data_IF_149233168868
#
_entry.id   IF_149233168868
#
_cell.length_a   1.000
_cell.length_b   1.000
_cell.length_c   1.000
_cell.angle_alpha   90.00
_cell.angle_beta   90.00
_cell.angle_gamma   90.00
#
_symmetry.space_group_name_H-M   'P 1'
#
loop_
_entity.id
_entity.type
_entity.pdbx_description
1 polymer ?
#
# COMPACT_ATOMS: atom_id res chain seq x y z
N UNK A 1 30.87 5.18 -9.50
CA UNK A 1 29.31 4.94 -9.46
C UNK A 1 30.07 3.28 -9.56
N UNK A 2 29.74 2.41 -8.65
CA UNK A 2 29.89 0.35 -8.13
C UNK A 2 28.88 0.24 -9.16
N UNK A 3 29.09 -0.37 -9.51
CA UNK A 3 28.17 -1.70 -10.54
C UNK A 3 27.47 -2.19 -9.88
N UNK A 4 26.04 -2.28 -9.57
CA UNK A 4 25.29 -2.96 -9.26
C UNK A 4 25.13 -4.48 -9.14
N UNK A 5 24.53 -5.31 -8.32
CA UNK A 5 24.80 -6.77 -8.92
C UNK A 5 23.61 -7.23 -9.47
N UNK A 6 21.92 -6.20 -9.95
CA UNK A 6 21.52 -6.59 -11.32
C UNK A 6 21.75 -6.41 -12.58
N UNK A 7 22.80 -4.77 -12.27
CA UNK A 7 23.50 -4.47 -13.52
C UNK A 7 23.45 -5.28 -14.70
N UNK A 8 23.77 -6.82 -14.42
CA UNK A 8 24.37 -8.07 -15.06
C UNK A 8 23.16 -8.90 -15.48
N UNK A 9 22.08 -8.67 -14.84
CA UNK A 9 20.82 -9.78 -15.12
C UNK A 9 19.77 -8.97 -16.13
N UNK A 10 18.93 -9.93 -16.91
CA UNK A 10 18.37 -9.19 -17.96
C UNK A 10 17.35 -8.61 -16.90
N UNK A 11 16.38 -7.25 -17.36
CA UNK A 11 15.45 -6.79 -16.78
C UNK A 11 14.54 -7.56 -16.12
N UNK A 12 14.05 -8.32 -17.43
CA UNK A 12 13.08 -9.47 -17.19
C UNK A 12 13.24 -10.52 -15.93
N UNK A 13 14.79 -10.55 -15.66
CA UNK A 13 14.68 -11.44 -14.33
C UNK A 13 14.85 -10.09 -13.17
N UNK A 14 14.33 -9.61 -13.04
CA UNK A 14 14.82 -8.20 -11.42
C UNK A 14 13.37 -7.65 -11.43
N UNK A 15 13.33 -7.58 -10.22
CA UNK A 15 12.00 -6.62 -9.79
C UNK A 15 12.79 -5.98 -8.58
N UNK A 16 12.17 -4.41 -8.77
CA UNK A 16 12.45 -3.14 -7.76
C UNK A 16 11.09 -3.01 -7.00
N UNK A 17 11.11 -3.20 -5.85
CA UNK A 17 9.53 -2.85 -4.91
C UNK A 17 9.80 -2.07 -3.49
N UNK A 18 9.20 -0.92 -3.61
CA UNK A 18 9.47 0.01 -2.74
C UNK A 18 7.63 0.11 -2.03
N UNK A 19 8.49 -0.17 -0.61
CA UNK A 19 7.53 -0.51 0.29
C UNK A 19 7.33 0.72 1.43
N UNK A 20 6.39 1.16 1.82
CA UNK A 20 6.77 2.34 2.14
C UNK A 20 5.64 1.88 3.81
N UNK A 21 6.63 2.64 4.82
CA UNK A 21 6.32 2.51 6.27
C UNK A 21 6.75 0.64 6.32
N UNK A 22 8.05 0.47 6.35
CA UNK A 22 8.64 -0.83 5.97
C UNK A 22 9.09 -1.48 7.40
N UNK A 23 8.74 -0.57 8.32
CA UNK A 23 9.65 -1.15 10.14
C UNK A 23 9.12 -1.83 10.42
N UNK A 24 8.12 -1.67 10.66
CA UNK A 24 7.42 -2.87 11.62
C UNK A 24 6.01 -3.09 11.05
N UNK A 25 5.07 -4.23 11.60
CA UNK A 25 3.25 -4.34 11.14
C UNK A 25 3.50 -4.89 9.79
N UNK A 26 2.62 -4.58 8.84
CA UNK A 26 2.00 -5.39 7.81
C UNK A 26 3.57 -5.05 6.62
N UNK A 27 3.73 -3.45 7.12
CA UNK A 27 4.86 -2.96 5.86
C UNK A 27 6.07 -3.68 6.34
N UNK A 28 6.57 -4.56 6.97
CA UNK A 28 7.63 -5.29 7.24
C UNK A 28 7.52 -6.88 6.99
N UNK A 29 5.97 -7.32 7.07
CA UNK A 29 5.55 -8.71 6.43
C UNK A 29 5.06 -8.70 4.89
N UNK A 30 5.02 -7.33 4.66
CA UNK A 30 5.40 -7.22 3.04
C UNK A 30 6.72 -7.58 2.34
N UNK A 31 7.56 -7.19 3.35
CA UNK A 31 9.06 -7.67 2.98
C UNK A 31 9.36 -8.83 2.93
N UNK A 32 8.84 -9.41 4.00
CA UNK A 32 9.50 -11.34 4.38
C UNK A 32 8.50 -11.75 2.90
N UNK A 33 7.12 -11.50 3.02
CA UNK A 33 6.41 -12.02 2.43
C UNK A 33 7.01 -11.99 0.54
N UNK A 34 7.37 -11.04 0.39
CA UNK A 34 7.51 -10.67 -0.87
C UNK A 34 8.68 -11.29 -1.32
N UNK A 35 9.97 -11.99 0.14
CA UNK A 35 11.31 -12.11 -0.24
C UNK A 35 11.01 -13.78 -0.36
N UNK A 36 9.72 -14.51 0.41
CA UNK A 36 9.08 -15.90 0.31
C UNK A 36 8.48 -16.40 -0.75
N UNK A 37 7.69 -15.35 -1.34
CA UNK A 37 6.90 -15.53 -2.82
C UNK A 37 8.02 -15.40 -3.60
N UNK A 38 8.27 -14.41 -3.90
CA UNK A 38 9.77 -14.40 -5.17
C UNK A 38 10.71 -15.23 -5.27
N UNK A 39 11.07 -16.04 -4.07
CA UNK A 39 11.90 -16.92 -4.09
C UNK A 39 11.76 -18.33 -4.31
N UNK A 40 10.30 -18.27 -4.25
CA UNK A 40 9.84 -19.57 -4.63
C UNK A 40 9.13 -19.64 -5.73
N UNK A 41 8.95 -18.98 -6.62
CA UNK A 41 7.84 -18.95 -7.54
C UNK A 41 8.73 -18.56 -8.94
N UNK A 42 10.17 -17.32 -8.84
CA UNK A 42 10.72 -17.29 -10.04
C UNK A 42 12.10 -17.39 -10.29
N UNK A 43 12.55 -17.87 -11.06
CA UNK A 43 13.96 -18.07 -11.72
C UNK A 43 14.97 -18.08 -10.97
N UNK A 44 15.61 -18.77 -10.32
CA UNK A 44 16.91 -19.32 -9.54
C UNK A 44 18.03 -18.29 -9.81
N UNK A 45 17.84 -17.83 -11.01
CA UNK A 45 18.88 -16.60 -11.39
C UNK A 45 18.30 -15.44 -11.57
N UNK A 46 16.81 -15.36 -11.03
CA UNK A 46 16.31 -13.87 -10.90
C UNK A 46 16.61 -13.18 -9.70
N UNK A 47 16.79 -11.57 -9.88
CA UNK A 47 17.11 -11.06 -8.58
C UNK A 47 15.75 -9.90 -8.13
N UNK A 48 15.77 -10.03 -6.42
CA UNK A 48 14.80 -9.17 -5.72
C UNK A 48 15.25 -7.62 -5.13
N UNK A 49 14.79 -6.82 -5.65
CA UNK A 49 15.71 -5.62 -4.92
C UNK A 49 14.02 -5.26 -3.88
N UNK A 50 14.19 -5.16 -3.03
CA UNK A 50 13.37 -4.44 -1.66
C UNK A 50 13.77 -2.73 -1.29
N UNK A 51 13.17 -2.28 -1.13
CA UNK A 51 12.95 -0.97 -0.38
C UNK A 51 12.27 -0.35 0.55
N UNK A 52 12.00 -0.78 1.40
CA UNK A 52 11.23 -0.41 2.89
C UNK A 52 11.80 1.04 2.96
N UNK A 53 10.55 1.92 2.85
CA UNK A 53 11.19 3.56 3.36
C UNK A 53 10.25 3.78 5.72
N UNK A 54 11.86 4.03 5.82
CA UNK A 54 11.13 4.25 7.26
C UNK A 54 11.43 5.97 7.57
N UNK A 55 11.42 6.04 8.88
CA UNK A 55 11.16 7.57 9.79
C UNK A 55 12.77 8.09 9.82
N UNK A 56 13.72 7.41 9.92
CA UNK A 56 14.93 7.47 10.34
C UNK A 56 15.80 6.51 10.09
N UNK A 57 17.17 6.69 10.03
CA UNK A 57 17.75 6.23 9.55
C UNK A 57 18.28 5.16 9.99
N UNK A 58 18.34 4.76 11.53
CA UNK A 58 18.35 3.77 12.77
C UNK A 58 17.37 2.67 12.54
N UNK A 59 16.05 3.10 11.94
CA UNK A 59 15.24 2.56 12.17
C UNK A 59 15.17 1.96 10.21
N UNK A 60 15.85 2.37 9.51
CA UNK A 60 16.41 1.85 8.15
C UNK A 60 16.86 0.71 7.91
N UNK A 61 18.14 0.54 9.34
CA UNK A 61 19.35 -0.10 9.38
C UNK A 61 18.56 -1.45 9.83
N UNK A 62 17.77 -1.10 11.49
CA UNK A 62 16.78 -2.76 11.78
C UNK A 62 15.95 -3.13 10.98
N UNK A 63 15.99 -2.59 9.74
CA UNK A 63 14.71 -2.98 8.66
C UNK A 63 15.42 -3.73 7.85
N UNK A 64 16.64 -3.20 7.33
CA UNK A 64 17.45 -4.00 6.48
C UNK A 64 18.08 -5.24 7.37
N UNK A 65 18.15 -5.62 8.39
CA UNK A 65 19.26 -6.23 9.28
C UNK A 65 17.71 -7.31 9.42
N UNK A 66 16.68 -6.69 9.93
CA UNK A 66 15.36 -7.89 9.71
C UNK A 66 14.92 -8.53 8.78
N UNK A 67 15.04 -8.08 7.67
CA UNK A 67 15.10 -8.71 6.07
C UNK A 67 15.76 -9.29 5.90
N UNK A 68 17.26 -9.43 5.83
CA UNK A 68 18.44 -9.59 5.90
C UNK A 68 18.19 -11.21 6.60
N UNK A 69 18.16 -11.01 8.14
CA UNK A 69 18.20 -12.28 8.75
C UNK A 69 16.73 -13.17 8.08
N UNK A 70 15.63 -12.80 7.68
CA UNK A 70 14.60 -13.89 7.28
C UNK A 70 14.62 -14.18 6.41
N UNK A 71 15.86 -13.61 4.96
CA UNK A 71 15.95 -14.23 4.07
C UNK A 71 17.19 -15.47 4.26
N UNK A 72 18.11 -15.32 5.38
CA UNK A 72 18.56 -16.48 5.59
C UNK A 72 18.26 -17.75 5.72
N UNK A 73 17.20 -16.96 7.29
CA UNK A 73 16.50 -18.26 7.66
C UNK A 73 15.52 -18.88 6.66
N UNK A 74 14.71 -18.21 5.85
CA UNK A 74 13.79 -18.86 4.33
C UNK A 74 14.74 -19.55 3.26
N UNK A 75 15.93 -18.86 3.27
CA UNK A 75 16.92 -19.47 2.28
C UNK A 75 17.34 -21.04 3.26
N UNK A 76 17.64 -20.86 4.21
CA UNK A 76 17.73 -22.40 5.17
C UNK A 76 17.07 -23.35 5.23
N UNK A 77 15.71 -22.71 5.85
CA UNK A 77 14.75 -23.58 6.02
C UNK A 77 13.52 -24.24 4.91
N UNK A 78 13.56 -23.00 4.26
CA UNK A 78 12.59 -23.53 3.16
C UNK A 78 13.03 -24.88 2.27
N UNK A 79 12.16 -25.77 2.28
CA UNK A 79 12.01 -27.23 1.51
C UNK A 79 11.20 -27.07 -0.02
N UNK A 80 10.28 -25.91 0.22
CA UNK A 80 10.50 -25.37 -1.84
C UNK A 80 11.21 -24.82 -2.70
N UNK A 81 12.49 -24.49 -1.64
CA UNK A 81 13.65 -23.80 -2.46
C UNK A 81 14.35 -25.35 -2.89
N UNK A 82 14.94 -25.62 -1.91
CA UNK A 82 15.38 -27.61 -1.86
C UNK A 82 14.88 -28.12 -3.02
N UNK A 83 13.51 -28.04 -3.14
CA UNK A 83 12.74 -29.54 -4.02
C UNK A 83 13.26 -28.87 -5.50
N UNK A 84 13.29 -27.65 -5.50
CA UNK A 84 13.26 -26.60 -6.89
C UNK A 84 14.74 -26.61 -7.55
N UNK A 85 15.61 -26.13 -6.42
CA UNK A 85 17.33 -26.40 -6.56
C UNK A 85 17.53 -27.75 -6.87
N UNK A 86 17.03 -28.40 -5.98
CA UNK A 86 18.05 -29.98 -6.10
C UNK A 86 18.95 -29.99 -5.31
N UNK A 87 20.16 -31.17 -5.39
CA UNK A 87 20.90 -31.77 -4.53
C UNK A 87 21.78 -30.73 -3.94
N UNK A 88 22.04 -29.42 -5.37
CA UNK A 88 23.21 -29.13 -5.04
C UNK A 88 23.06 -27.65 -4.60
N UNK A 89 21.58 -27.27 -3.61
CA UNK A 89 21.01 -26.07 -3.22
C UNK A 89 21.84 -25.28 -2.26
N UNK A 90 22.47 -24.29 -2.68
CA UNK A 90 23.40 -23.37 -1.76
C UNK A 90 22.18 -22.43 -1.48
N UNK A 91 21.95 -21.91 -0.01
CA UNK A 91 21.72 -20.79 0.79
C UNK A 91 22.16 -20.14 0.45
N UNK A 92 23.45 -19.52 -0.24
CA UNK A 92 23.98 -18.57 0.16
C UNK A 92 23.85 -17.50 -1.11
N UNK A 93 23.99 -18.60 -2.79
CA UNK A 93 23.30 -18.47 -3.64
C UNK A 93 22.03 -17.88 -3.93
N UNK A 94 20.59 -18.25 -3.07
CA UNK A 94 19.66 -17.65 -2.75
C UNK A 94 19.90 -16.13 -2.32
N UNK A 95 20.74 -15.96 -1.19
CA UNK A 95 20.66 -14.55 -0.38
C UNK A 95 21.33 -13.67 -1.36
N UNK A 96 22.19 -13.83 -1.90
CA UNK A 96 22.84 -12.99 -2.97
C UNK A 96 22.15 -12.51 -3.99
N UNK A 97 21.18 -13.44 -4.51
CA UNK A 97 19.79 -12.37 -5.24
C UNK A 97 18.88 -11.81 -4.70
N UNK A 98 19.10 -11.18 -3.58
CA UNK A 98 18.09 -10.83 -2.51
C UNK A 98 18.78 -9.43 -1.73
N UNK A 99 18.52 -8.03 -2.43
CA UNK A 99 18.91 -6.56 -2.00
C UNK A 99 17.82 -5.78 -1.25
N UNK A 100 18.64 -5.33 -0.18
CA UNK A 100 17.22 -4.56 0.65
C UNK A 100 18.25 -3.12 0.62
N UNK A 101 17.55 -1.98 0.39
CA UNK A 101 17.85 -1.04 0.45
C UNK A 101 17.06 -0.29 1.05
N UNK A 102 17.25 0.70 1.66
CA UNK A 102 16.29 1.78 2.31
C UNK A 102 16.53 3.46 2.23
N UNK A 103 15.33 3.91 2.08
CA UNK A 103 15.14 5.47 1.93
C UNK A 103 14.49 6.41 2.84
N UNK A 104 14.82 7.69 3.52
CA UNK A 104 14.48 7.78 4.67
C UNK A 104 12.70 8.68 4.21
N UNK A 105 11.83 8.52 4.86
CA UNK A 105 10.39 9.36 4.37
C UNK A 105 9.75 9.22 5.41
N UNK A 106 9.19 10.49 5.77
CA UNK A 106 8.05 11.16 6.31
C UNK A 106 7.14 11.53 6.06
N UNK A 107 6.11 10.68 5.50
CA UNK A 107 4.49 11.22 4.55
C UNK A 107 4.14 13.02 5.06
N UNK A 108 4.18 12.97 6.43
CA UNK A 108 4.12 14.16 7.22
C UNK A 108 4.47 15.16 6.93
N UNK A 109 5.39 15.36 6.32
CA UNK A 109 6.82 16.33 5.85
C UNK A 109 7.02 16.21 3.98
N UNK A 110 6.54 17.18 3.60
CA UNK A 110 6.70 17.50 2.55
C UNK A 110 8.27 17.79 1.96
N UNK A 111 8.89 18.27 2.28
CA UNK A 111 10.58 18.09 1.93
C UNK A 111 10.90 17.08 2.18
N UNK A 112 10.49 16.50 3.07
CA UNK A 112 11.14 14.48 3.48
C UNK A 112 10.64 13.72 2.32
N UNK A 113 8.93 14.42 1.64
CA UNK A 113 8.74 13.22 1.10
C UNK A 113 9.75 13.55 -0.73
N UNK A 114 9.92 15.02 -0.62
CA UNK A 114 10.63 15.54 -2.10
C UNK A 114 12.23 14.65 -2.05
N UNK A 115 12.77 15.04 -0.58
CA UNK A 115 13.98 14.26 -0.54
C UNK A 115 14.45 12.87 -0.93
N UNK A 116 13.15 12.24 -0.15
CA UNK A 116 13.28 10.83 -0.32
C UNK A 116 13.17 10.70 -2.16
N UNK A 117 11.97 11.42 -2.43
CA UNK A 117 11.96 11.10 -4.31
C UNK A 117 13.30 10.97 -4.81
N UNK A 118 13.95 12.70 -4.63
CA UNK A 118 15.05 12.75 -5.39
C UNK A 118 16.23 12.14 -5.38
N UNK A 119 16.55 11.42 -4.06
CA UNK A 119 17.70 10.29 -3.58
C UNK A 119 17.18 9.08 -4.72
N UNK A 120 15.95 9.07 -4.67
CA UNK A 120 15.80 7.31 -5.54
C UNK A 120 15.95 7.92 -7.26
N UNK A 121 15.59 8.85 -7.29
CA UNK A 121 15.01 9.49 -9.03
C UNK A 121 16.20 9.52 -9.57
N UNK A 122 17.41 10.30 -8.72
CA UNK A 122 18.70 11.16 -9.36
C UNK A 122 19.55 10.58 -8.44
N UNK A 123 19.63 10.05 -6.74
CA UNK A 123 20.57 10.07 -6.61
C UNK A 123 20.79 8.65 -6.31
N UNK A 124 21.63 8.07 -5.13
CA UNK A 124 22.10 6.95 -4.95
C UNK A 124 22.05 6.35 -3.47
N UNK A 125 21.64 4.75 -3.80
CA UNK A 125 21.29 4.01 -2.18
C UNK A 125 22.24 3.08 -1.17
N UNK A 126 22.80 2.81 -0.62
CA UNK A 126 23.66 2.60 -0.38
C UNK A 126 23.20 1.61 1.20
N UNK A 127 23.63 -0.08 1.60
CA UNK A 127 23.07 -0.91 2.16
C UNK A 127 24.44 -1.37 2.56
N UNK A 128 25.30 -1.29 2.69
CA UNK A 128 26.54 -1.82 3.43
C UNK A 128 26.64 -3.46 4.19
N UNK A 129 27.33 -4.22 4.14
CA UNK A 129 26.89 -5.47 5.02
C UNK A 129 28.47 -5.74 4.65
N UNK A 130 28.54 -6.57 6.59
CA UNK A 130 29.96 -7.23 6.62
C UNK A 130 29.33 -8.88 6.28
N UNK A 131 28.50 -9.40 6.16
CA UNK A 131 28.00 -10.58 5.90
C UNK A 131 27.98 -11.12 4.51
N UNK A 132 28.99 -11.95 4.18
CA UNK A 132 29.45 -12.28 3.31
C UNK A 132 27.79 -13.53 2.81
N UNK A 133 26.72 -13.64 3.11
CA UNK A 133 25.37 -14.37 2.39
C UNK A 133 25.32 -12.93 1.81
N UNK A 134 25.57 -11.47 1.80
CA UNK A 134 24.58 -10.66 1.52
C UNK A 134 25.94 -9.61 0.19
N UNK A 135 25.38 -9.27 -0.62
CA UNK A 135 26.27 -8.34 -1.62
C UNK A 135 26.24 -7.25 -0.53
N UNK A 136 26.81 -6.03 -0.54
CA UNK A 136 27.51 -5.07 0.02
C UNK A 136 26.93 -4.23 -1.03
N UNK A 137 25.84 -2.81 -0.81
CA UNK A 137 25.97 -2.23 -2.21
C UNK A 137 26.24 -0.43 -1.34
N UNK A 138 27.36 -0.08 -2.10
CA UNK A 138 27.84 1.47 -1.87
C UNK A 138 27.34 2.02 -3.08
N UNK A 139 26.67 3.36 -2.76
CA UNK A 139 26.35 3.98 -4.00
C UNK A 139 25.59 3.73 -4.99
N UNK A 140 24.72 2.59 -4.89
CA UNK A 140 24.09 2.05 -6.15
C UNK A 140 22.52 2.75 -6.93
N UNK A 141 22.31 3.03 -8.27
CA UNK A 141 21.17 3.73 -8.79
C UNK A 141 20.20 2.67 -8.83
N UNK A 142 19.17 3.09 -8.47
CA UNK A 142 17.68 2.47 -9.10
C UNK A 142 17.26 2.51 -10.16
N UNK A 143 17.26 1.97 -10.88
CA UNK A 143 17.19 2.19 -12.62
C UNK A 143 15.49 2.09 -12.71
N UNK A 144 14.70 2.13 -12.04
CA UNK A 144 13.26 1.37 -12.09
C UNK A 144 12.68 1.01 -10.56
N UNK A 145 11.05 1.32 -10.65
CA UNK A 145 10.45 0.58 -9.79
C UNK A 145 9.29 0.22 -10.74
N UNK A 146 8.92 -1.53 -10.02
CA UNK A 146 8.03 -2.51 -11.00
C UNK A 146 6.62 -2.34 -9.90
N UNK A 147 7.07 -2.32 -8.96
CA UNK A 147 5.89 -1.99 -8.07
C UNK A 147 6.35 -0.59 -6.94
N UNK A 148 5.17 -0.13 -6.18
CA UNK A 148 5.14 0.73 -5.53
C UNK A 148 3.96 0.28 -4.34
N UNK A 149 4.39 0.18 -2.90
CA UNK A 149 3.09 -0.58 -2.64
C UNK A 149 3.20 0.74 -0.83
N UNK A 150 2.13 1.18 -0.87
CA UNK A 150 1.41 2.65 0.22
C UNK A 150 0.78 1.53 1.10
N UNK A 151 1.25 1.63 1.98
CA UNK A 151 1.29 1.00 3.07
C UNK A 151 1.19 1.49 4.27
N UNK A 152 2.00 2.59 4.64
CA UNK A 152 2.33 3.59 5.46
C UNK A 152 0.92 4.28 5.69
N UNK A 153 0.50 3.86 7.21
CA UNK A 153 -0.40 5.05 7.64
C UNK A 153 -0.37 5.03 8.99
N UNK A 154 -1.62 5.90 9.77
CA UNK A 154 -1.87 5.94 10.89
C UNK A 154 -3.81 5.89 11.40
N UNK A 155 -4.09 5.77 12.20
CA UNK A 155 -5.29 5.43 12.48
C UNK A 155 -5.96 6.55 13.13
N UNK A 156 -4.96 7.20 13.75
CA UNK A 156 -5.89 8.95 14.56
C UNK A 156 -6.53 8.77 15.80
N UNK A 157 -6.77 7.02 17.06
CA UNK A 157 -7.08 6.70 17.59
C UNK A 157 -6.84 7.05 18.66
N UNK A 158 -7.52 7.40 19.88
CA UNK A 158 -6.89 7.48 21.25
C UNK A 158 -7.27 6.07 22.25
N UNK A 159 -8.05 5.50 21.86
CA UNK A 159 -8.62 4.05 22.48
C UNK A 159 -10.34 3.89 22.17
N UNK A 160 -11.05 3.10 23.60
CA UNK A 160 -12.11 2.49 22.74
C UNK A 160 -13.10 3.19 23.51
N UNK A 161 -14.50 3.41 22.96
CA UNK A 161 -15.81 3.39 23.70
C UNK A 161 -16.33 2.05 24.07
N UNK A 162 -15.81 2.11 25.12
CA UNK A 162 -16.16 0.39 26.08
C UNK A 162 -17.93 0.11 26.14
N UNK A 163 -18.82 1.01 26.43
CA UNK A 163 -20.41 0.84 26.42
C UNK A 163 -20.36 0.61 24.53
N UNK A 164 -20.05 1.16 23.55
CA UNK A 164 -20.05 0.61 22.35
C UNK A 164 -19.50 -0.81 22.16
N UNK A 165 -18.44 -1.09 22.65
CA UNK A 165 -17.52 -2.11 22.24
C UNK A 165 -18.66 -3.14 22.97
N UNK A 166 -19.28 -3.64 23.92
CA UNK A 166 -20.56 -4.08 24.58
C UNK A 166 -21.76 -4.44 23.20
N UNK A 167 -22.20 -2.67 23.62
CA UNK A 167 -23.37 -2.93 22.70
C UNK A 167 -22.84 -3.08 21.14
N UNK A 168 -22.24 -3.06 20.57
CA UNK A 168 -21.86 -3.68 19.18
C UNK A 168 -21.92 -5.20 19.11
N UNK A 169 -20.99 -6.01 19.80
CA UNK A 169 -21.37 -7.46 19.92
C UNK A 169 -22.31 -7.45 20.23
N UNK A 170 -23.19 -7.02 21.54
CA UNK A 170 -24.35 -7.77 21.66
C UNK A 170 -25.52 -7.64 20.46
N UNK A 171 -25.24 -6.86 19.68
CA UNK A 171 -26.43 -6.00 18.69
C UNK A 171 -25.78 -6.90 17.35
N UNK A 172 -24.71 -6.65 16.60
CA UNK A 172 -23.98 -7.31 15.50
C UNK A 172 -23.36 -8.31 15.47
N UNK A 173 -23.64 -9.06 16.72
CA UNK A 173 -22.27 -10.01 16.61
C UNK A 173 -20.80 -10.40 17.17
N UNK A 174 -20.13 -11.19 17.12
CA UNK A 174 -18.60 -11.23 17.62
C UNK A 174 -18.06 -10.61 16.10
N UNK A 175 -18.41 -11.35 15.46
CA UNK A 175 -17.56 -11.31 13.79
C UNK A 175 -17.75 -9.72 13.21
N UNK A 176 -18.64 -9.31 13.28
CA UNK A 176 -19.22 -7.57 12.47
C UNK A 176 -18.47 -6.77 13.63
N UNK A 177 -18.34 -7.48 15.14
CA UNK A 177 -18.10 -6.09 16.07
C UNK A 177 -16.71 -6.11 15.72
N UNK A 178 -15.66 -7.17 14.83
CA UNK A 178 -14.60 -7.66 15.35
C UNK A 178 -13.85 -7.19 13.90
N UNK A 179 -14.35 -7.19 12.50
CA UNK A 179 -14.64 -6.73 11.30
C UNK A 179 -14.43 -5.47 10.97
N UNK A 180 -15.82 -4.64 11.31
CA UNK A 180 -16.28 -3.27 11.12
C UNK A 180 -16.54 -2.83 12.55
N UNK A 181 -15.59 -2.18 13.40
CA UNK A 181 -15.61 -1.68 14.58
C UNK A 181 -16.44 -0.44 14.59
N UNK A 182 -17.66 -0.59 15.38
CA UNK A 182 -17.86 0.88 15.50
C UNK A 182 -17.93 1.36 16.88
N UNK A 183 -16.79 1.69 17.45
CA UNK A 183 -16.54 1.83 19.16
C UNK A 183 -15.13 2.17 19.05
N UNK A 184 -14.06 2.86 18.08
CA UNK A 184 -13.35 3.30 18.17
C UNK A 184 -13.61 4.76 18.01
N UNK A 185 -12.83 5.23 19.73
CA UNK A 185 -12.71 6.38 20.01
C UNK A 185 -11.14 6.89 19.57
N UNK A 186 -11.76 7.99 18.10
CA UNK A 186 -10.95 9.26 17.53
C UNK A 186 -11.27 10.59 17.90
N UNK A 187 -10.33 11.39 17.87
CA UNK A 187 -10.42 13.00 18.32
C UNK A 187 -10.60 13.78 16.67
N UNK A 188 -11.35 14.81 16.36
CA UNK A 188 -11.21 15.21 15.07
C UNK A 188 -10.39 16.28 15.21
N UNK A 189 -9.89 17.17 14.53
CA UNK A 189 -9.14 18.64 14.86
C UNK A 189 -7.59 18.53 14.62
N UNK A 190 -7.18 16.88 14.20
CA UNK A 190 -5.63 16.84 14.44
C UNK A 190 -5.49 17.22 13.72
N UNK A 191 -4.13 18.21 12.96
CA UNK A 191 -3.66 18.78 12.70
C UNK A 191 -1.95 18.80 12.38
N UNK A 192 -1.38 18.87 11.16
CA UNK A 192 0.60 18.97 11.33
C UNK A 192 0.30 19.76 10.22
N UNK A 193 2.06 20.52 10.78
CA UNK A 193 2.33 21.66 9.35
C UNK A 193 3.29 20.68 8.73
N UNK A 194 2.76 20.43 7.30
CA UNK A 194 3.64 19.70 6.31
C UNK A 194 4.88 19.91 5.72
N UNK A 195 5.28 20.85 6.28
CA UNK A 195 5.96 21.86 5.59
C UNK A 195 7.69 21.18 7.13
N UNK A 196 7.25 21.33 7.79
CA UNK A 196 8.07 21.60 9.24
C UNK A 196 7.84 20.24 9.82
N UNK A 197 6.73 19.53 9.36
CA UNK A 197 6.63 18.64 9.86
C UNK A 197 5.91 18.29 11.82
N UNK A 198 5.85 19.24 12.15
CA UNK A 198 5.33 20.12 13.81
C UNK A 198 3.88 19.72 13.81
N UNK A 199 3.31 18.64 14.60
CA UNK A 199 1.94 18.64 15.31
C UNK A 199 1.36 19.77 15.77
N UNK A 200 0.04 20.24 15.81
CA UNK A 200 -0.38 21.17 16.68
C UNK A 200 -0.72 22.68 16.15
N UNK A 201 -0.93 23.98 16.41
CA UNK A 201 -1.73 25.09 15.59
C UNK A 201 -0.10 26.03 15.48
N UNK A 202 -0.57 26.11 14.15
CA UNK A 202 0.65 26.88 12.89
C UNK A 202 0.32 27.20 11.84
N UNK A 203 0.80 27.61 10.66
CA UNK A 203 0.21 27.98 9.67
C UNK A 203 1.25 27.32 8.51
N UNK A 204 1.32 26.94 7.73
CA UNK A 204 -0.10 26.04 6.91
C UNK A 204 0.00 24.96 7.76
N UNK A 205 -1.62 24.63 7.67
CA UNK A 205 -1.76 22.93 8.08
C UNK A 205 -2.40 22.49 7.30
N UNK A 206 -2.50 20.66 6.81
CA UNK A 206 -3.52 19.39 6.69
C UNK A 206 -3.74 18.47 7.70
N UNK A 207 -5.40 17.96 7.58
CA UNK A 207 -5.26 16.90 8.18
C UNK A 207 -3.91 15.89 8.77
N UNK A 208 -3.89 15.70 9.82
CA UNK A 208 -2.57 14.69 9.72
C UNK A 208 -2.85 13.36 9.34
N UNK A 209 -3.74 12.49 9.46
CA UNK A 209 -4.13 11.24 9.03
C UNK A 209 -4.64 11.40 7.52
N UNK A 210 -4.86 12.30 7.21
CA UNK A 210 -5.05 12.61 5.04
C UNK A 210 -3.51 12.73 5.01
N UNK A 211 -2.86 13.48 6.03
CA UNK A 211 -1.23 13.37 4.98
C UNK A 211 -0.45 12.42 5.26
N UNK A 212 -1.00 11.67 6.25
CA UNK A 212 -0.07 10.27 6.70
C UNK A 212 -0.36 9.05 5.38
N UNK A 213 -1.84 9.19 5.36
CA UNK A 213 -2.48 7.90 4.90
C UNK A 213 -2.71 8.12 2.96
N UNK A 214 -2.61 9.82 2.48
CA UNK A 214 -3.52 10.05 1.06
C UNK A 214 -2.10 10.81 0.58
N UNK A 215 -2.22 12.27 0.97
CA UNK A 215 -1.26 13.37 0.58
C UNK A 215 0.19 13.14 0.18
N UNK A 216 0.54 12.76 1.61
CA UNK A 216 2.25 12.11 1.60
C UNK A 216 2.38 11.18 0.51
N UNK A 217 1.71 10.10 0.28
CA UNK A 217 1.89 9.34 -0.81
C UNK A 217 1.73 9.54 -2.34
N UNK A 218 0.63 10.24 -2.34
CA UNK A 218 0.04 10.92 -3.58
C UNK A 218 1.56 12.01 -3.96
N UNK A 219 1.79 13.08 -3.45
CA UNK A 219 3.10 13.80 -3.70
C UNK A 219 4.49 12.74 -4.06
N UNK A 220 4.45 11.79 -3.35
CA UNK A 220 5.61 10.91 -3.53
C UNK A 220 5.31 9.82 -4.67
N UNK A 221 4.52 9.55 -5.39
CA UNK A 221 4.13 8.92 -6.39
C UNK A 221 4.25 9.32 -7.42
N UNK A 222 3.87 10.75 -7.37
CA UNK A 222 3.75 12.20 -8.84
C UNK A 222 4.92 11.86 -9.02
N UNK A 223 6.87 11.91 -8.11
CA UNK A 223 7.95 12.18 -7.83
C UNK A 223 8.42 11.33 -8.48
N UNK A 224 7.87 10.10 -8.18
CA UNK A 224 8.31 8.54 -8.67
C UNK A 224 8.12 8.32 -9.80
N UNK A 225 7.24 9.17 -10.97
CA UNK A 225 6.54 8.53 -12.02
C UNK A 225 8.43 8.00 -12.73
N UNK A 226 9.06 8.87 -13.16
CA UNK A 226 10.18 8.55 -13.87
C UNK A 226 10.80 7.40 -13.58
N UNK A 227 10.78 6.82 -12.24
CA UNK A 227 10.98 5.66 -12.29
C UNK A 227 10.27 4.41 -12.35
N UNK A 228 8.72 4.77 -12.64
CA UNK A 228 7.63 3.66 -12.75
C UNK A 228 7.12 3.85 -14.63
N UNK A 229 7.56 4.73 -14.76
CA UNK A 229 7.25 5.16 -16.24
C UNK A 229 7.94 3.77 -17.05
N UNK A 230 7.63 3.92 -18.17
CA UNK A 230 8.61 2.42 -19.02
C UNK A 230 8.16 3.13 -20.19
N UNK A 231 9.11 3.27 -21.08
CA UNK A 231 9.28 3.43 -23.23
C UNK A 231 8.21 2.33 -23.41
N UNK A 232 7.18 2.72 -24.42
CA UNK A 232 6.18 2.27 -25.01
C UNK A 232 7.11 1.04 -25.64
N UNK A 233 7.92 1.03 -26.14
CA UNK A 233 8.45 -0.55 -26.59
C UNK A 233 9.40 -1.32 -25.96
N UNK A 234 9.17 -1.46 -24.27
CA UNK A 234 9.59 -1.83 -23.05
C UNK A 234 9.01 -3.19 -23.18
N UNK A 235 9.78 -4.12 -22.58
CA UNK A 235 9.45 -5.67 -22.68
C UNK A 235 8.73 -6.09 -21.52
N UNK A 236 9.17 -5.08 -20.70
CA UNK A 236 8.50 -4.97 -19.55
C UNK A 236 6.77 -4.61 -18.99
N UNK A 237 6.34 -5.51 -18.16
CA UNK A 237 4.89 -5.15 -17.84
C UNK A 237 4.86 -3.69 -17.21
N UNK A 238 4.26 -2.79 -17.38
CA UNK A 238 3.72 -1.51 -16.85
C UNK A 238 3.95 -1.80 -14.78
N UNK A 239 4.76 -0.78 -14.49
CA UNK A 239 4.71 -0.73 -13.03
C UNK A 239 3.46 -0.79 -12.15
N UNK A 240 3.67 -0.56 -10.86
CA UNK A 240 2.31 -0.63 -10.03
C UNK A 240 2.33 0.20 -9.11
N UNK A 241 1.55 1.03 -8.94
CA UNK A 241 0.99 1.46 -7.59
C UNK A 241 -0.04 1.01 -6.91
N UNK A 242 0.21 0.07 -5.83
CA UNK A 242 -0.78 -0.41 -4.59
C UNK A 242 -1.06 0.84 -3.77
N UNK A 243 -2.07 0.68 -3.63
CA UNK A 243 -2.88 1.37 -2.74
C UNK A 243 -3.43 0.76 -1.59
N UNK A 244 -3.29 0.60 -0.18
CA UNK A 244 -3.47 -0.52 1.03
C UNK A 244 -4.76 0.54 1.74
N UNK A 245 -5.56 0.49 1.55
CA UNK A 245 -6.91 0.63 2.30
C UNK A 245 -7.28 -0.10 3.34
N UNK A 246 -8.64 -0.34 3.85
CA UNK A 246 -8.49 -1.07 4.53
C UNK A 246 -10.18 -2.05 4.35
N UNK A 247 -10.88 -2.91 4.95
CA UNK A 247 -12.05 -3.60 5.32
C UNK A 247 -12.99 -2.64 5.28
N UNK A 248 -12.74 -1.42 5.78
CA UNK A 248 -13.75 -0.61 7.09
C UNK A 248 -14.48 0.39 6.38
N UNK A 249 -14.26 1.28 5.49
CA UNK A 249 -14.58 2.90 4.98
C UNK A 249 -16.26 2.09 4.18
N UNK A 250 -17.27 2.79 4.81
CA UNK A 250 -18.72 3.15 4.47
C UNK A 250 -18.75 4.44 3.53
N UNK A 251 -19.98 4.29 2.68
CA UNK A 251 -20.20 5.61 1.76
C UNK A 251 -20.23 6.78 3.04
N UNK A 252 -20.14 6.46 4.33
CA UNK A 252 -21.01 8.16 4.93
C UNK A 252 -19.25 8.67 5.77
N UNK A 253 -18.41 7.49 5.62
CA UNK A 253 -17.14 7.78 6.48
C UNK A 253 -16.72 9.38 5.51
N UNK A 254 -16.92 9.48 4.51
CA UNK A 254 -16.41 10.57 3.48
C UNK A 254 -17.48 11.59 3.23
N UNK A 255 -16.45 13.08 3.27
CA UNK A 255 -17.30 14.41 2.75
C UNK A 255 -16.09 15.20 2.33
N UNK A 256 -16.68 15.90 1.29
CA UNK A 256 -16.13 16.40 0.19
C UNK A 256 -15.76 18.09 1.09
N UNK A 257 -16.81 18.59 1.74
CA UNK A 257 -16.73 19.42 2.69
C UNK A 257 -15.58 19.45 3.84
N UNK A 258 -15.49 18.17 3.71
CA UNK A 258 -14.18 18.06 4.96
C UNK A 258 -13.16 16.98 4.52
N UNK A 259 -13.03 17.18 3.30
CA UNK A 259 -11.86 16.02 2.14
C UNK A 259 -10.26 16.06 2.70
N UNK A 260 -9.83 16.46 3.72
CA UNK A 260 -8.80 16.37 4.82
C UNK A 260 -9.43 16.01 5.90
N UNK A 261 -10.27 15.45 6.00
CA UNK A 261 -10.70 14.48 6.98
C UNK A 261 -9.82 15.46 8.35
N UNK A 262 -10.52 16.40 8.50
CA UNK A 262 -10.32 17.74 9.96
C UNK A 262 -10.93 17.50 10.66
N UNK A 263 -12.65 17.66 10.58
CA UNK A 263 -13.77 18.02 11.53
C UNK A 263 -13.91 16.22 12.09
N UNK A 264 -14.02 15.45 11.08
CA UNK A 264 -14.34 14.17 11.09
C UNK A 264 -13.50 13.45 12.52
N UNK A 265 -14.36 12.53 13.09
CA UNK A 265 -13.83 11.57 14.08
C UNK A 265 -13.69 10.41 13.57
N UNK A 266 -13.94 10.03 12.49
CA UNK A 266 -13.71 8.89 11.36
C UNK A 266 -12.61 9.08 10.67
N UNK A 267 -11.41 9.87 10.74
CA UNK A 267 -10.99 10.23 9.94
C UNK A 267 -9.64 9.10 9.39
N UNK A 268 -9.63 8.34 9.95
CA UNK A 268 -8.97 6.53 9.18
C UNK A 268 -9.94 6.64 8.33
N UNK A 269 -11.24 6.59 8.63
CA UNK A 269 -11.91 5.98 7.42
C UNK A 269 -12.35 6.90 6.14
N UNK A 270 -12.31 7.65 6.53
CA UNK A 270 -12.66 8.86 5.36
C UNK A 270 -11.14 8.96 4.56
N UNK A 271 -10.15 8.90 5.15
CA UNK A 271 -8.86 8.82 4.26
C UNK A 271 -9.15 7.31 3.54
N UNK A 272 -9.25 6.25 4.33
CA UNK A 272 -9.72 4.77 3.66
C UNK A 272 -10.54 4.49 2.38
N UNK A 273 -11.45 5.71 2.70
CA UNK A 273 -12.84 5.52 1.65
C UNK A 273 -12.04 6.61 0.81
N UNK A 274 -11.53 7.74 1.11
CA UNK A 274 -11.13 8.48 -0.70
C UNK A 274 -9.69 7.62 -1.56
N UNK A 275 -8.89 6.78 -0.62
CA UNK A 275 -8.12 5.87 -1.31
C UNK A 275 -8.83 5.07 -1.94
N UNK A 276 -9.95 4.17 -1.86
CA UNK A 276 -10.91 3.56 -2.67
C UNK A 276 -11.15 4.51 -3.60
N UNK A 277 -11.46 5.38 -3.42
CA UNK A 277 -12.70 6.27 -4.37
C UNK A 277 -11.33 6.67 -5.36
N UNK A 278 -10.08 7.00 -5.36
CA UNK A 278 -9.28 7.80 -6.24
C UNK A 278 -8.56 5.96 -7.15
N UNK A 279 -8.30 5.22 -5.94
CA UNK A 279 -7.68 3.93 -6.99
C UNK A 279 -8.54 3.46 -8.00
N UNK A 280 -10.12 2.85 -7.79
CA UNK A 280 -11.15 2.26 -8.26
C UNK A 280 -11.57 3.34 -9.00
N UNK A 281 -11.36 4.82 -9.72
CA UNK A 281 -11.96 5.69 -10.55
C UNK A 281 -10.68 5.89 -11.10
N UNK A 282 -9.60 5.63 -10.95
CA UNK A 282 -8.45 6.59 -12.08
C UNK A 282 -7.97 5.86 -13.39
N UNK A 283 -9.09 4.54 -13.84
CA UNK A 283 -9.18 3.83 -15.27
C UNK A 283 -10.34 4.60 -16.14
N UNK A 284 -11.20 5.74 -15.36
CA UNK A 284 -12.55 6.36 -15.60
C UNK A 284 -12.24 7.72 -16.60
N UNK A 285 -12.98 7.67 -17.80
CA UNK A 285 -12.53 8.46 -18.72
C UNK A 285 -13.22 10.17 -18.16
N UNK A 286 -13.86 9.96 -16.68
CA UNK A 286 -13.98 11.20 -16.18
C UNK A 286 -12.55 11.94 -15.01
N UNK A 287 -12.40 10.70 -14.58
CA UNK A 287 -11.17 11.07 -13.56
C UNK A 287 -9.58 11.16 -14.34
N UNK A 288 -9.50 10.62 -15.67
CA UNK A 288 -8.47 10.59 -16.66
C UNK A 288 -7.96 12.09 -16.76
N UNK A 289 -8.91 13.19 -16.85
CA UNK A 289 -7.94 14.74 -17.31
C UNK A 289 -6.93 14.97 -15.91
N UNK A 290 -7.18 14.82 -14.71
CA UNK A 290 -6.38 14.61 -13.67
C UNK A 290 -5.42 13.62 -13.14
N UNK A 291 -5.86 12.16 -13.32
CA UNK A 291 -4.83 11.55 -13.23
C UNK A 291 -3.55 11.26 -14.27
N UNK A 292 -3.82 11.49 -15.58
CA UNK A 292 -2.71 12.23 -16.64
C UNK A 292 -1.55 12.86 -16.18
N UNK A 293 -2.20 14.21 -15.24
CA UNK A 293 -1.27 15.06 -14.64
C UNK A 293 -0.72 14.56 -13.83
N UNK A 294 -1.44 13.39 -12.54
CA UNK A 294 -0.79 13.46 -11.57
C UNK A 294 0.50 11.89 -11.93
N UNK A 295 0.13 11.24 -12.78
CA UNK A 295 0.80 10.45 -13.76
C UNK A 295 2.35 10.94 -14.59
N UNK A 296 2.07 12.33 -15.14
CA UNK A 296 2.87 13.56 -16.05
C UNK A 296 2.92 12.71 -17.32
N UNK A 297 1.54 12.03 -17.90
CA UNK A 297 1.90 11.76 -19.12
C UNK A 297 1.95 13.07 -20.05
N UNK A 298 1.27 13.95 -19.98
CA UNK A 298 1.30 14.87 -20.79
C UNK A 298 2.14 16.35 -20.57
N UNK A 299 3.05 16.25 -19.62
CA UNK A 299 4.26 17.03 -19.56
C UNK A 299 5.58 17.45 -20.51
N UNK A 300 5.90 15.86 -20.92
CA UNK A 300 7.05 16.26 -21.64
C UNK A 300 6.96 17.01 -23.00
N UNK A 301 7.67 17.94 -23.30
CA UNK A 301 7.48 18.48 -24.37
C UNK A 301 7.42 17.41 -25.24
N UNK A 302 6.92 17.33 -26.84
CA UNK A 302 6.97 16.17 -27.87
C UNK A 302 8.07 17.14 -29.24
N UNK A 303 9.01 16.75 -28.59
CA UNK A 303 10.34 17.22 -29.14
C UNK A 303 10.28 16.02 -30.61
N UNK A 304 10.11 14.68 -30.11
CA UNK A 304 9.60 13.77 -30.81
C UNK A 304 8.30 12.67 -31.11
N UNK A 305 7.88 12.23 -32.54
CA UNK A 305 6.45 12.53 -32.62
C UNK A 305 6.53 10.80 -32.12
N UNK A 306 7.42 9.62 -31.44
CA UNK A 306 7.79 8.75 -30.89
C UNK A 306 8.03 8.12 -29.69
N UNK A 307 7.78 8.85 -28.98
CA UNK A 307 8.18 7.88 -27.27
C UNK A 307 7.00 7.92 -26.87
N UNK A 308 6.13 7.15 -26.97
CA UNK A 308 4.80 6.83 -26.10
C UNK A 308 4.97 6.29 -25.14
N UNK A 309 4.96 6.86 -23.75
CA UNK A 309 5.29 5.98 -22.74
C UNK A 309 4.16 5.86 -22.01
N UNK A 310 4.37 4.33 -21.70
CA UNK A 310 3.18 3.04 -20.55
C UNK A 310 3.50 3.70 -19.38
N UNK A 311 2.53 4.23 -18.87
CA UNK A 311 2.23 5.24 -17.40
C UNK A 311 1.94 3.77 -16.30
N UNK A 312 2.27 3.60 -15.17
CA UNK A 312 2.11 2.95 -14.02
C UNK A 312 0.28 2.71 -13.83
N UNK A 313 0.36 1.69 -13.60
CA UNK A 313 -1.32 0.95 -13.42
C UNK A 313 -1.25 1.03 -11.55
N UNK A 314 -2.89 1.72 -11.34
CA UNK A 314 -3.03 1.71 -9.90
C UNK A 314 -3.77 0.85 -9.61
N UNK A 315 -3.82 0.54 -8.00
CA UNK A 315 -4.56 -1.06 -7.68
C UNK A 315 -4.82 -0.56 -6.46
N UNK A 316 -5.46 -1.42 -5.71
CA UNK A 316 -6.02 -1.41 -4.37
C UNK A 316 -6.32 -2.71 -4.04
N UNK A 317 -5.42 -2.83 -2.59
CA UNK A 317 -5.61 -3.79 -1.52
C UNK A 317 -6.28 -3.44 -0.17
N UNK A 318 -6.21 -4.66 0.68
CA UNK A 318 -6.62 -4.52 2.16
C UNK A 318 -5.77 -5.76 2.67
N UNK A 319 -5.06 -5.30 4.12
CA UNK A 319 -4.33 -6.45 4.48
C UNK A 319 -5.82 -7.48 5.37
N UNK A 320 -7.15 -7.04 5.06
CA UNK A 320 -7.81 -7.93 6.29
C UNK A 320 -7.54 -6.85 7.51
N UNK A 321 -7.76 -7.82 8.72
CA UNK A 321 -7.56 -7.54 10.29
C UNK A 321 -6.47 -8.18 10.95
N UNK A 322 -5.29 -7.24 11.00
CA UNK A 322 -4.38 -7.66 11.43
C UNK A 322 -4.21 -6.67 12.57
N UNK A 323 -3.65 -7.44 13.89
CA UNK A 323 -3.25 -7.15 15.12
C UNK A 323 -1.44 -6.58 14.67
N UNK A 324 -1.96 -5.12 14.94
CA UNK A 324 -0.25 -4.18 14.92
C UNK A 324 -0.73 -3.25 15.73
N UNK A 325 0.13 -2.50 16.20
CA UNK A 325 0.52 -0.74 16.92
C UNK A 325 0.00 -0.24 16.43
N UNK A 326 -0.29 -0.10 15.35
CA UNK A 326 -1.76 0.95 14.72
C UNK A 326 -3.02 1.24 15.32
N UNK A 327 -3.23 0.62 16.38
CA UNK A 327 -4.57 0.92 17.68
C UNK A 327 -3.38 0.78 18.72
N UNK A 328 -4.02 1.67 19.82
CA UNK A 328 -3.20 1.86 21.02
C UNK A 328 -4.03 0.97 22.13
N UNK A 329 -3.12 -0.38 22.20
CA UNK A 329 -3.81 -0.97 23.65
C UNK A 329 -2.57 -1.20 24.04
N UNK A 330 -3.11 -1.14 25.39
CA UNK A 330 -2.13 -1.91 26.43
C UNK A 330 -1.44 -3.14 26.44
N UNK A 331 -0.74 -3.83 26.78
CA UNK A 331 -0.05 -5.29 26.61
C UNK A 331 -1.50 -5.84 27.02
N UNK A 332 -2.05 -5.86 28.27
CA UNK A 332 -3.02 -6.83 28.58
C UNK A 332 -4.10 -6.96 27.52
N UNK A 333 -4.73 -5.77 27.07
CA UNK A 333 -5.78 -5.88 25.64
C UNK A 333 -5.39 -6.36 24.76
N UNK A 334 -4.24 -5.95 23.87
CA UNK A 334 -3.17 -6.12 23.26
C UNK A 334 -3.11 -8.08 22.81
N UNK A 335 -3.08 -8.71 23.66
CA UNK A 335 -3.43 -10.32 23.93
C UNK A 335 -4.80 -10.76 24.02
N UNK A 336 -5.19 -10.12 24.44
CA UNK A 336 -6.86 -10.52 24.55
C UNK A 336 -7.61 -10.21 22.96
N UNK A 337 -6.97 -9.11 22.73
CA UNK A 337 -7.70 -9.00 20.94
C UNK A 337 -6.73 -9.67 19.90
N UNK A 338 -6.17 -10.39 20.19
CA UNK A 338 -5.40 -11.41 19.67
C UNK A 338 -6.37 -12.63 19.33
N UNK A 339 -6.24 -13.20 21.02
CA UNK A 339 -7.54 -14.31 21.22
C UNK A 339 -8.67 -14.23 20.48
N UNK A 340 -9.55 -12.87 20.63
CA UNK A 340 -10.08 -12.79 20.04
C UNK A 340 -10.44 -12.55 18.50
N UNK A 341 -9.11 -12.19 18.12
CA UNK A 341 -9.17 -12.16 16.64
C UNK A 341 -8.89 -13.89 15.63
N UNK A 342 -8.32 -14.72 16.69
CA UNK A 342 -8.16 -15.96 16.65
C UNK A 342 -9.78 -16.56 16.61
N UNK A 343 -10.55 -16.25 17.85
CA UNK A 343 -11.77 -16.69 17.72
C UNK A 343 -12.83 -16.29 16.63
N UNK A 344 -12.13 -15.31 16.40
CA UNK A 344 -13.40 -15.25 14.89
C UNK A 344 -13.19 -15.69 13.75
N UNK A 345 -11.92 -15.92 13.55
CA UNK A 345 -11.04 -16.57 12.38
C UNK A 345 -11.70 -17.83 12.09
N UNK A 346 -11.63 -18.92 13.38
CA UNK A 346 -12.25 -20.19 13.52
C UNK A 346 -13.76 -20.22 13.11
N UNK A 347 -14.31 -18.92 13.89
CA UNK A 347 -15.77 -18.66 13.58
C UNK A 347 -16.07 -18.18 12.00
N UNK A 348 -15.58 -18.52 11.31
CA UNK A 348 -15.30 -18.65 9.54
C UNK A 348 -15.33 -17.06 8.94
N UNK A 349 -14.93 -16.17 9.83
CA UNK A 349 -14.28 -14.73 9.13
C UNK A 349 -13.47 -14.80 8.09
N UNK A 350 -13.51 -14.41 6.80
CA UNK A 350 -11.93 -14.47 5.68
C UNK A 350 -11.21 -13.34 6.12
N UNK A 351 -11.91 -12.49 6.70
CA UNK A 351 -10.96 -11.13 6.82
C UNK A 351 -10.25 -11.02 8.09
N UNK A 352 -9.90 -12.34 8.72
CA UNK A 352 -8.78 -12.12 10.00
C UNK A 352 -7.17 -12.92 9.23
N UNK A 353 -6.74 -11.97 8.91
CA UNK A 353 -5.35 -12.81 8.86
C UNK A 353 -4.40 -12.73 10.21
N UNK A 354 -4.57 -11.71 10.98
CA UNK A 354 -4.03 -11.70 12.30
C UNK A 354 -2.65 -11.16 12.25
N UNK A 355 -1.71 -11.98 11.50
CA UNK A 355 0.06 -11.78 11.39
C UNK A 355 -0.14 -10.69 10.23
N UNK A 356 1.30 -9.97 10.59
CA UNK A 356 1.63 -9.14 9.70
C UNK A 356 2.28 -9.57 8.59
N UNK A 357 2.89 -11.02 8.18
CA UNK A 357 3.15 -12.06 7.28
C UNK A 357 1.63 -12.07 6.45
N UNK A 358 0.66 -12.42 7.18
CA UNK A 358 -0.63 -12.56 6.46
C UNK A 358 -1.25 -12.05 5.66
N UNK A 359 -1.12 -10.52 6.80
CA UNK A 359 -1.69 -9.29 5.87
C UNK A 359 -1.03 -9.09 4.68
N UNK A 360 -0.26 -9.40 4.60
CA UNK A 360 0.63 -9.08 3.14
C UNK A 360 0.58 -9.77 2.02
N UNK A 361 -0.68 -10.70 2.13
CA UNK A 361 -0.91 -11.82 0.97
C UNK A 361 -1.00 -10.85 -0.35
N UNK A 362 -2.72 -10.01 -0.16
CA UNK A 362 -2.84 -9.31 -1.36
C UNK A 362 -1.48 -8.23 -2.18
N UNK A 363 -0.93 -7.38 -1.38
CA UNK A 363 0.00 -6.49 -1.90
C UNK A 363 0.96 -7.10 -2.05
N UNK A 364 1.37 -8.16 -1.89
CA UNK A 364 2.63 -9.25 -2.49
C UNK A 364 1.88 -9.71 -3.75
N UNK A 365 0.99 -10.58 -3.94
CA UNK A 365 0.15 -11.29 -4.84
C UNK A 365 0.47 -10.07 -5.91
N UNK A 366 -0.46 -8.63 -5.42
CA UNK A 366 -0.58 -8.31 -6.78
C UNK A 366 0.76 -7.24 -7.33
N UNK A 367 1.65 -7.10 -6.61
CA UNK A 367 3.22 -6.97 -7.29
C UNK A 367 4.11 -8.31 -7.79
N UNK A 368 3.26 -9.27 -7.80
CA UNK A 368 4.25 -10.47 -8.20
C UNK A 368 3.15 -11.05 -9.22
N UNK A 369 1.74 -10.83 -9.39
CA UNK A 369 0.80 -11.26 -10.50
C UNK A 369 1.78 -11.07 -11.74
N UNK A 370 1.37 -11.69 -12.96
CA UNK A 370 0.87 -11.90 -13.94
C UNK A 370 0.29 -10.58 -14.50
N UNK A 371 1.19 -9.57 -15.52
CA UNK A 371 0.52 -8.78 -15.89
C UNK A 371 -1.53 -9.11 -17.02
N UNK A 372 -1.30 -10.29 -17.66
CA UNK A 372 -2.09 -10.57 -18.23
C UNK A 372 -3.26 -10.91 -17.57
N UNK A 373 -2.92 -11.57 -16.86
CA UNK A 373 -3.77 -12.16 -15.45
C UNK A 373 -4.69 -10.89 -14.96
N UNK A 374 -3.85 -10.13 -14.33
CA UNK A 374 -4.57 -9.14 -13.96
C UNK A 374 -5.48 -7.85 -15.25
N UNK A 375 -5.23 -8.26 -16.65
CA UNK A 375 -5.67 -7.06 -17.04
C UNK A 375 -6.78 -7.78 -17.77
N UNK A 376 -6.84 -9.25 -17.86
CA UNK A 376 -7.71 -10.06 -18.12
C UNK A 376 -9.42 -10.05 -16.90
N UNK A 377 -8.42 -9.71 -15.78
CA UNK A 377 -9.24 -9.67 -14.60
C UNK A 377 -10.29 -8.22 -14.05
N UNK A 378 -9.81 -7.12 -14.80
CA UNK A 378 -10.04 -6.21 -14.75
C UNK A 378 -9.70 -5.21 -13.36
N UNK A 379 -8.06 -5.97 -13.00
CA UNK A 379 -7.79 -5.81 -11.03
C UNK A 379 -8.16 -4.83 -10.76
N UNK A 380 -7.39 -3.66 -11.62
CA UNK A 380 -7.65 -2.15 -11.27
C UNK A 380 -9.51 -1.71 -10.98
N UNK A 381 -10.12 -2.57 -11.34
CA UNK A 381 -11.32 -2.12 -10.83
C UNK A 381 -11.67 -3.07 -9.45
N UNK A 382 -11.44 -3.84 -8.95
CA UNK A 382 -11.42 -4.24 -8.00
C UNK A 382 -10.58 -3.47 -6.50
N UNK A 383 -11.33 -3.80 -5.55
CA UNK A 383 -10.36 -3.98 -4.11
C UNK A 383 -10.16 -5.47 -3.29
N UNK A 384 -8.83 -5.60 -3.71
CA UNK A 384 -8.35 -7.20 -3.26
C UNK A 384 -7.69 -6.80 -1.70
N UNK A 385 -8.64 -8.33 -0.96
CA UNK A 385 -8.29 -8.07 0.33
C UNK A 385 -7.57 -9.24 0.83
N UNK A 386 -7.05 -9.42 1.29
CA UNK A 386 -6.08 -10.59 2.20
C UNK A 386 -6.93 -11.52 2.78
N UNK A 387 -7.46 -13.06 2.72
CA UNK A 387 -8.40 -12.93 3.36
C UNK A 387 -7.64 -15.04 4.13
N UNK A 388 -7.93 -15.08 5.36
CA UNK A 388 -7.70 -16.31 5.40
C UNK A 388 -9.09 -17.55 5.86
N UNK A 389 -8.48 -18.87 5.53
CA UNK A 389 -9.33 -20.12 5.92
C UNK A 389 -9.70 -19.95 7.41
N UNK A 390 -10.20 -20.93 8.11
CA UNK A 390 -9.96 -21.46 9.29
C UNK A 390 -8.87 -21.48 10.41
N UNK A 391 -7.65 -22.64 9.10
CA UNK A 391 -6.81 -23.20 9.49
C UNK A 391 -5.36 -21.44 9.30
N UNK A 392 -5.81 -20.27 8.99
CA UNK A 392 -4.57 -19.04 8.50
C UNK A 392 -4.09 -19.12 7.14
N UNK A 393 -4.72 -20.11 6.38
CA UNK A 393 -4.13 -20.36 4.73
C UNK A 393 -4.47 -18.74 4.23
N UNK A 394 -3.44 -17.92 3.70
CA UNK A 394 -3.87 -17.04 2.94
C UNK A 394 -4.41 -16.89 1.51
N UNK A 395 -5.62 -16.45 0.95
CA UNK A 395 -5.83 -16.15 -0.16
C UNK A 395 -6.18 -15.07 -0.59
N UNK A 396 -6.29 -14.43 -1.99
CA UNK A 396 -6.60 -13.07 -2.22
C UNK A 396 -8.08 -13.46 -2.36
N UNK A 397 -8.67 -12.35 -2.29
CA UNK A 397 -10.49 -12.06 -2.56
C UNK A 397 -10.91 -11.08 -2.78
N UNK A 398 -12.00 -10.61 -3.65
CA UNK A 398 -12.28 -9.56 -4.30
C UNK A 398 -13.11 -9.30 -3.01
N UNK A 399 -13.39 -7.77 -2.54
CA UNK A 399 -14.20 -6.53 -1.61
C UNK A 399 -15.18 -6.20 -2.39
N UNK A 400 -16.44 -6.39 -1.84
CA UNK A 400 -17.11 -5.22 -2.15
C UNK A 400 -16.95 -3.67 -1.49
N UNK A 401 -17.35 -2.66 -2.15
CA UNK A 401 -17.17 -1.43 -2.15
C UNK A 401 -18.39 -0.68 -2.35
N UNK A 402 -18.98 -0.12 -0.60
CA UNK A 402 -19.97 0.50 -0.74
C UNK A 402 -20.72 1.33 -2.21
N UNK A 403 -21.16 1.33 -2.77
CA UNK A 403 -21.45 2.33 -3.83
C UNK A 403 -20.60 2.02 -5.45
N UNK A 404 -20.05 1.13 -5.15
CA UNK A 404 -18.87 0.63 -6.62
C UNK A 404 -19.94 -1.00 -6.55
N UNK A 405 -19.74 -1.44 -5.44
CA UNK A 405 -19.53 -3.02 -6.08
C UNK A 405 -18.38 -3.43 -5.52
N UNK A 406 -18.46 -4.88 -6.74
CA UNK A 406 -17.12 -5.54 -6.53
C UNK A 406 -16.03 -5.27 -7.63
N UNK A 407 -16.83 -4.66 -8.54
CA UNK A 407 -15.95 -4.93 -10.43
C UNK A 407 -16.25 -3.10 -10.89
N UNK A 408 -17.02 -2.63 -10.09
CA UNK A 408 -17.38 -0.73 -11.40
C UNK A 408 -18.72 -1.13 -11.77
N UNK A 409 -19.70 -2.39 -11.51
CA UNK A 409 -20.92 -3.06 -12.45
C UNK A 409 -22.11 -3.27 -11.18
N UNK A 410 -22.53 -3.40 -11.60
CA UNK A 410 -24.47 -3.84 -11.06
C UNK A 410 -23.97 -5.21 -11.58
N UNK A 411 -24.19 -5.80 -10.20
CA UNK A 411 -24.03 -7.89 -10.39
C UNK A 411 -25.09 -8.18 -9.78
N UNK A 412 -25.80 -9.57 -10.72
CA UNK A 412 -27.13 -10.07 -10.20
C UNK A 412 -26.52 -11.07 -8.76
N UNK A 413 -27.73 -11.04 -7.67
CA UNK A 413 -27.40 -11.79 -6.59
C UNK A 413 -26.65 -13.74 -6.71
N UNK A 414 -27.44 -13.96 -7.69
CA UNK A 414 -27.01 -15.23 -7.61
C UNK A 414 -25.66 -15.61 -8.97
N UNK A 415 -25.03 -14.57 -9.60
CA UNK A 415 -23.60 -14.75 -10.29
C UNK A 415 -22.65 -14.72 -8.32
N UNK A 416 -23.59 -13.35 -7.85
CA UNK A 416 -22.22 -13.40 -6.38
C UNK A 416 -22.31 -14.80 -5.69
N UNK A 417 -23.13 -15.35 -5.65
CA UNK A 417 -23.50 -16.49 -4.82
C UNK A 417 -22.62 -17.47 -5.48
N UNK A 418 -22.63 -17.91 -6.99
CA UNK A 418 -21.82 -18.61 -7.87
C UNK A 418 -20.30 -18.38 -8.01
N UNK A 419 -19.81 -17.04 -7.40
CA UNK A 419 -18.37 -16.63 -7.37
C UNK A 419 -17.97 -16.71 -5.99
N UNK A 420 -18.60 -17.23 -5.03
CA UNK A 420 -18.46 -17.20 -3.41
C UNK A 420 -18.32 -15.52 -2.95
N UNK A 421 -18.80 -14.45 -3.71
CA UNK A 421 -18.07 -13.10 -3.20
C UNK A 421 -19.07 -13.04 -1.84
N UNK A 422 -20.29 -13.27 -1.27
CA UNK A 422 -21.38 -13.17 -0.29
C UNK A 422 -20.39 -13.24 0.44
N UNK A 423 -19.38 -14.91 1.28
CA UNK A 423 -18.40 -14.38 1.73
C UNK A 423 -18.08 -13.70 2.57
N UNK A 424 -17.50 -13.06 3.54
CA UNK A 424 -16.74 -11.56 4.48
C UNK A 424 -17.97 -10.32 3.66
N UNK A 425 -19.36 -10.89 2.74
CA UNK A 425 -19.60 -9.37 2.96
C UNK A 425 -20.21 -8.93 4.21
N UNK A 426 -19.86 -7.40 4.30
CA UNK A 426 -20.31 -6.84 5.55
C UNK A 426 -21.93 -6.31 5.72
N UNK A 427 -22.13 -6.90 7.07
CA UNK A 427 -23.50 -7.12 7.36
C UNK A 427 -24.48 -5.82 7.10
N UNK A 428 -25.52 -6.36 6.29
CA UNK A 428 -26.23 -5.05 5.72
C UNK A 428 -26.05 -4.08 4.63
N UNK A 429 -24.84 -4.44 3.88
CA UNK A 429 -24.22 -3.85 2.64
C UNK A 429 -25.64 -3.82 1.81
N UNK A 430 -25.93 -2.89 1.07
CA UNK A 430 -27.06 -2.72 -0.18
C UNK A 430 -26.18 -2.81 -1.22
N UNK A 431 -27.18 -3.71 -2.05
CA UNK A 431 -26.61 -3.76 -3.64
C UNK A 431 -26.43 -2.99 -4.74
N UNK A 432 -25.61 -2.62 -4.95
CA UNK A 432 -25.23 -1.18 -5.48
C UNK A 432 -26.20 -0.82 -7.25
N UNK A 433 -26.45 0.22 -7.37
CA UNK A 433 -27.07 0.43 -8.11
C UNK A 433 -26.79 1.31 -9.70
N UNK A 434 -27.41 1.68 -10.61
CA UNK A 434 -26.55 2.00 -11.55
C UNK A 434 -26.44 3.23 -11.44
N UNK A 435 -27.40 4.04 -10.69
CA UNK A 435 -27.79 5.74 -9.97
C UNK A 435 -26.64 6.21 -8.68
N UNK A 436 -26.29 4.72 -7.90
CA UNK A 436 -24.88 4.48 -7.31
C UNK A 436 -24.12 4.75 -7.73
N UNK A 437 -23.55 4.04 -8.63
CA UNK A 437 -22.33 3.88 -9.65
C UNK A 437 -22.65 5.14 -10.09
N UNK A 438 -23.05 5.50 -11.25
CA UNK A 438 -22.76 6.98 -11.69
C UNK A 438 -22.29 8.27 -10.25
N UNK A 439 -23.21 8.31 -9.06
CA UNK A 439 -22.54 9.07 -8.28
C UNK A 439 -21.31 8.64 -7.76
N UNK A 440 -20.98 7.57 -7.20
CA UNK A 440 -19.28 6.85 -7.22
C UNK A 440 -18.34 7.52 -7.90
N UNK A 441 -18.72 7.65 -9.59
CA UNK A 441 -17.95 8.03 -10.60
C UNK A 441 -17.54 9.40 -10.52
N UNK A 442 -18.96 10.35 -10.70
CA UNK A 442 -18.46 11.50 -10.43
C UNK A 442 -17.68 11.76 -8.95
N UNK A 443 -17.93 11.25 -7.77
CA UNK A 443 -17.02 11.91 -6.38
C UNK A 443 -15.65 11.05 -7.02
N UNK A 444 -15.54 10.35 -7.95
CA UNK A 444 -14.32 10.14 -8.22
C UNK A 444 -13.23 10.90 -8.43
N UNK A 445 -13.98 11.82 -10.00
CA UNK A 445 -13.58 12.64 -10.75
C UNK A 445 -13.60 13.93 -9.89
N UNK A 446 -14.31 14.51 -9.39
CA UNK A 446 -14.22 15.31 -8.06
C UNK A 446 -13.28 15.14 -7.15
N UNK A 447 -12.85 14.12 -6.56
CA UNK A 447 -11.97 13.69 -5.75
C UNK A 447 -10.51 13.79 -6.22
N UNK A 448 -10.41 13.42 -7.69
CA UNK A 448 -9.37 13.49 -8.20
C UNK A 448 -8.97 15.25 -8.34
N UNK A 449 -10.02 15.88 -8.91
CA UNK A 449 -9.59 17.47 -9.23
C UNK A 449 -9.18 18.15 -8.02
N UNK A 450 -9.54 17.68 -6.73
CA UNK A 450 -9.29 18.26 -5.58
C UNK A 450 -8.26 17.76 -5.02
N UNK A 451 -7.54 16.50 -5.06
CA UNK A 451 -6.49 16.36 -5.03
C UNK A 451 -5.28 16.92 -5.87
N UNK A 452 -5.66 17.11 -7.35
CA UNK A 452 -4.66 17.79 -8.10
C UNK A 452 -4.27 19.54 -7.46
N UNK A 453 -5.60 20.03 -7.40
CA UNK A 453 -5.42 21.21 -6.60
C UNK A 453 -4.97 21.28 -5.52
N UNK A 454 -4.78 20.56 -4.60
CA UNK A 454 -4.10 20.66 -2.90
C UNK A 454 -2.85 20.08 -3.59
N UNK A 455 -2.09 19.59 -4.46
CA UNK A 455 -0.97 19.35 -4.72
C UNK A 455 -0.07 20.21 -5.08
N UNK A 456 -0.97 21.25 -5.98
CA UNK A 456 -0.67 22.63 -6.85
C UNK A 456 0.11 23.63 -5.53
N UNK A 457 -1.23 24.05 -4.70
CA UNK A 457 -1.12 24.99 -3.61
C UNK A 457 0.29 24.66 -2.76
N UNK A 458 -0.08 23.24 -2.48
CA UNK A 458 1.38 22.80 -1.49
C UNK A 458 2.62 22.52 -1.80
N UNK A 459 2.99 22.34 -3.50
CA UNK A 459 4.22 22.36 -3.83
C UNK A 459 4.70 23.74 -3.83
N UNK A 460 3.65 24.74 -4.37
CA UNK A 460 4.31 26.40 -4.03
C UNK A 460 4.49 26.81 -3.13
N UNK A 461 3.78 26.22 -1.45
CA UNK A 461 4.38 26.70 -0.23
C UNK A 461 5.59 25.94 0.10
N UNK A 462 5.90 25.17 -0.39
CA UNK A 462 6.99 24.44 -0.37
C UNK A 462 8.42 24.83 -1.02
N UNK A 463 7.79 24.98 -2.15
CA UNK A 463 9.04 25.83 -3.49
C UNK A 463 9.22 27.34 -2.76
N UNK A 464 8.20 28.10 -1.86
CA UNK A 464 8.94 29.30 -1.44
C UNK A 464 9.53 29.16 -0.07
N UNK A 465 9.46 28.35 0.24
CA UNK A 465 10.34 27.60 1.94
C UNK A 465 11.42 27.60 1.05
N UNK A 466 11.36 26.39 0.42
CA UNK A 466 13.04 26.42 -0.08
C UNK A 466 13.59 27.01 -0.76
N UNK A 467 13.34 28.49 -1.44
CA UNK A 467 13.84 29.56 -2.17
C UNK A 467 14.11 30.73 -1.48
N UNK A 468 13.76 30.43 0.14
CA UNK A 468 13.50 31.36 1.39
C UNK A 468 12.96 32.53 1.22
N UNK A 469 11.86 32.20 0.04
CA UNK A 469 10.71 33.30 -0.07
C UNK A 469 9.44 33.46 0.80
N UNK A 470 9.99 32.83 2.36
CA UNK A 470 8.79 32.60 3.10
C UNK A 470 8.33 33.92 4.48
#
# INVERSE_FOLDING_TARGET
MASAPWDRVPPKDTIFVLVTGGNSGIGFGIGERLIDEYLTTRSLSSHLVVIPTTRSARKSQETIDGLRRHTKQFAVTSDALRKRAGPSYDPKQTTRRVHILSVQLDLCSLPSVRRAAKQLVSGTLSSPSDDDDFVSLIDVKIPRLDSVIFNAGIGGWYGLDWPKVFHNIFTKGLISATTWPTFKGALGGRLINPITGTKGQGIPQIGEVFCANVFGHYLFAQQLVPLMARPANSTLAPSRIIWESSVEPDWECFSLDDFEAIKTTAAYESTKRLTDILALTSTLPASRPYVDKYLNINTQPQTTPTSSITPPKIYLVHPGVVQTTLFPLNAFMFFWYNVVLYIVRWLGSPWHPITAYNGACAPVWLALQEQGWLDGAHAERVKWGTSTDFWGECRVKKTEVDGWGWEGKVEEMMALKQEHKLKGRKPGAVDVTEERLVEFKALGAECWRRMEELRKVWEQRVDAVESGRS
#
